data_IF_695001035584
#
_entry.id   IF_695001035584
#
_cell.length_a   1.000
_cell.length_b   1.000
_cell.length_c   1.000
_cell.angle_alpha   90.00
_cell.angle_beta   90.00
_cell.angle_gamma   90.00
#
_symmetry.space_group_name_H-M   'P 1'
#
loop_
_entity.id
_entity.type
_entity.pdbx_description
1 polymer ?
#
# COMPACT_ATOMS: atom_id res chain seq x y z
N UNK A 1 4.18 -12.75 -14.17
CA UNK A 1 4.26 -12.40 -13.05
C UNK A 1 5.88 -12.66 -12.39
N UNK A 2 6.28 -11.94 -11.74
CA UNK A 2 8.26 -12.26 -11.29
C UNK A 2 7.97 -12.27 -9.84
N UNK A 3 8.98 -13.36 -9.28
CA UNK A 3 9.41 -13.45 -7.84
C UNK A 3 9.64 -11.82 -7.07
N UNK A 4 10.76 -11.23 -7.67
CA UNK A 4 11.12 -10.35 -7.57
C UNK A 4 11.47 -9.52 -8.66
N UNK A 5 11.82 -8.25 -8.34
CA UNK A 5 12.07 -6.82 -8.81
C UNK A 5 12.57 -5.75 -8.02
N UNK A 6 13.91 -5.09 -8.63
CA UNK A 6 14.53 -3.99 -8.02
C UNK A 6 14.84 -3.03 -9.05
N UNK A 7 14.18 -1.99 -8.52
CA UNK A 7 13.96 -0.30 -9.19
C UNK A 7 15.05 0.36 -8.54
N UNK A 8 16.10 0.93 -9.11
CA UNK A 8 16.71 2.06 -8.69
C UNK A 8 15.97 3.38 -8.61
N UNK A 9 15.81 4.19 -7.63
CA UNK A 9 14.99 5.45 -7.98
C UNK A 9 16.00 6.57 -7.74
N UNK A 10 17.10 6.77 -7.73
CA UNK A 10 17.63 7.58 -7.88
C UNK A 10 18.10 7.57 -6.03
N UNK A 11 19.73 8.46 -6.04
CA UNK A 11 20.37 9.12 -4.89
C UNK A 11 20.67 7.92 -4.15
N UNK A 12 20.50 6.93 -4.66
CA UNK A 12 21.38 6.03 -3.96
C UNK A 12 19.95 4.51 -3.41
N UNK A 13 18.91 4.87 -3.61
CA UNK A 13 17.92 4.62 -3.19
C UNK A 13 17.01 3.25 -4.18
N UNK A 14 16.96 2.79 -3.70
CA UNK A 14 16.11 1.04 -4.66
C UNK A 14 15.14 0.51 -3.69
N UNK A 15 13.78 0.53 -4.58
CA UNK A 15 12.51 -0.18 -4.48
C UNK A 15 13.00 -1.69 -4.65
N UNK A 16 12.65 -2.37 -3.80
CA UNK A 16 12.36 -4.09 -3.48
C UNK A 16 11.22 -4.66 -3.65
N UNK A 17 10.56 -5.00 -5.14
CA UNK A 17 9.55 -5.65 -4.74
C UNK A 17 9.76 -7.18 -4.84
N UNK A 18 9.11 -7.92 -4.03
CA UNK A 18 8.93 -9.25 -3.67
C UNK A 18 7.89 -9.97 -3.61
N UNK A 19 7.55 -11.34 -4.44
CA UNK A 19 6.24 -11.95 -4.52
C UNK A 19 6.43 -13.32 -3.83
N UNK A 20 5.55 -13.55 -2.53
CA UNK A 20 5.13 -14.75 -2.20
C UNK A 20 4.06 -15.52 -2.24
N UNK A 21 4.29 -16.61 -2.83
CA UNK A 21 2.75 -17.64 -3.13
C UNK A 21 2.87 -18.16 -4.50
N UNK A 22 1.26 -18.55 -4.97
CA UNK A 22 1.83 -19.74 -6.08
C UNK A 22 2.31 -19.30 -7.72
N UNK A 23 3.09 -18.27 -7.84
CA UNK A 23 3.68 -17.20 -8.74
C UNK A 23 2.54 -16.99 -10.06
N UNK A 24 3.16 -17.39 -11.29
CA UNK A 24 2.65 -16.14 -12.11
C UNK A 24 0.97 -16.98 -12.34
N UNK A 25 0.60 -18.34 -11.90
CA UNK A 25 -0.75 -18.95 -12.02
C UNK A 25 -1.87 -18.03 -11.51
N UNK A 26 -1.00 -17.35 -9.99
CA UNK A 26 -1.80 -16.94 -9.25
C UNK A 26 -1.45 -15.49 -9.11
N UNK A 27 -2.58 -14.47 -9.83
CA UNK A 27 -2.07 -13.41 -10.32
C UNK A 27 -2.77 -12.39 -9.34
N UNK A 28 -3.63 -12.63 -8.29
CA UNK A 28 -4.61 -11.94 -7.08
C UNK A 28 -3.66 -11.55 -5.82
N UNK A 29 -3.06 -10.10 -5.31
CA UNK A 29 -2.94 -9.93 -4.37
C UNK A 29 -3.97 -10.16 -2.92
N UNK A 30 -3.14 -10.79 -2.34
CA UNK A 30 -4.01 -11.18 -1.33
C UNK A 30 -3.80 -10.49 0.08
N UNK A 31 -2.34 -9.78 -0.08
CA UNK A 31 -1.47 -9.07 1.12
C UNK A 31 -0.41 -8.05 0.45
N UNK A 32 -0.41 -6.98 1.29
CA UNK A 32 0.62 -6.30 1.08
C UNK A 32 1.83 -5.74 2.23
N UNK A 33 2.92 -6.29 2.48
CA UNK A 33 3.76 -5.07 3.22
C UNK A 33 4.54 -4.38 2.68
N UNK A 34 4.30 -3.09 3.46
CA UNK A 34 5.43 -2.05 3.27
C UNK A 34 6.75 -1.68 4.18
N UNK A 35 7.52 -2.12 4.10
CA UNK A 35 8.89 -2.41 5.01
C UNK A 35 8.40 -3.01 5.99
N UNK A 36 8.43 -4.38 6.07
CA UNK A 36 7.68 -5.23 6.93
C UNK A 36 6.49 -5.24 8.17
N UNK A 37 5.71 -3.73 7.25
CA UNK A 37 4.87 -3.09 8.23
C UNK A 37 3.24 -3.83 7.15
N UNK A 38 1.87 -4.15 7.79
CA UNK A 38 1.10 -4.36 6.93
C UNK A 38 0.26 -2.94 6.53
N UNK A 39 0.25 -3.23 4.75
CA UNK A 39 -0.27 -2.22 3.90
C UNK A 39 -1.56 -2.61 3.77
N UNK A 40 -2.71 -2.08 3.88
CA UNK A 40 -4.02 -2.42 3.55
C UNK A 40 -4.31 -1.60 2.15
N UNK A 41 -4.04 -0.55 1.93
CA UNK A 41 -4.54 0.15 0.87
C UNK A 41 -4.14 -0.04 -0.82
N UNK A 42 -4.83 -0.13 -1.68
CA UNK A 42 -4.41 -0.26 -3.36
C UNK A 42 -3.44 0.36 -3.86
N UNK A 43 -3.17 1.49 -3.27
CA UNK A 43 -2.36 3.11 -4.00
C UNK A 43 -1.71 2.62 -2.46
N UNK A 44 -0.22 3.88 -3.19
CA UNK A 44 0.89 4.04 -2.62
C UNK A 44 1.00 5.79 -3.00
N UNK A 45 1.42 6.71 -2.00
CA UNK A 45 1.85 7.86 -2.41
C UNK A 45 3.54 7.64 -2.95
N UNK A 46 3.53 8.77 -3.82
CA UNK A 46 5.28 9.50 -4.37
C UNK A 46 6.07 9.06 -3.54
N UNK A 47 5.33 9.96 -2.61
CA UNK A 47 6.66 10.63 -0.71
C UNK A 47 6.61 9.06 -0.12
N UNK A 48 6.06 8.03 -0.11
CA UNK A 48 6.02 6.84 0.47
C UNK A 48 7.52 6.14 -0.49
N UNK A 49 6.89 5.98 -1.90
CA UNK A 49 8.03 5.25 -2.67
C UNK A 49 9.21 5.75 -2.99
N UNK A 50 9.38 6.75 -2.80
CA UNK A 50 11.08 7.50 -2.93
C UNK A 50 11.70 7.18 -2.01
N UNK A 51 11.08 6.86 -0.87
CA UNK A 51 12.14 6.46 0.55
C UNK A 51 12.68 5.04 -0.18
N UNK A 52 12.13 4.43 -0.58
CA UNK A 52 12.86 3.36 -1.03
C UNK A 52 12.33 1.95 -0.18
N UNK A 53 13.07 1.24 0.21
CA UNK A 53 12.78 0.14 0.85
C UNK A 53 11.66 -1.38 0.07
N UNK A 54 11.09 -2.16 1.03
CA UNK A 54 10.63 -3.24 0.03
C UNK A 54 9.29 -3.36 0.14
N UNK A 55 8.64 -3.57 -1.13
CA UNK A 55 7.23 -3.91 -1.57
C UNK A 55 6.81 -5.15 -1.50
N UNK A 56 6.31 -5.91 -0.52
CA UNK A 56 6.33 -7.19 -0.42
C UNK A 56 4.70 -7.91 -0.52
N UNK A 57 4.41 -8.62 -1.74
CA UNK A 57 3.16 -8.76 -2.11
C UNK A 57 2.88 -10.84 -1.56
N UNK A 58 1.81 -10.86 -1.20
CA UNK A 58 1.71 -12.55 -1.00
C UNK A 58 0.07 -12.52 -2.18
N UNK A 59 0.51 -13.48 -3.28
CA UNK A 59 -0.48 -13.70 -4.26
C UNK A 59 -1.06 -15.25 -3.84
N UNK A 60 -2.06 -15.42 -4.76
CA UNK A 60 -3.42 -16.13 -4.62
C UNK A 60 -3.90 -16.58 -5.82
N UNK A 61 -4.33 -17.85 -5.70
CA UNK A 61 -5.50 -17.91 -7.09
C UNK A 61 -6.74 -17.61 -6.71
N UNK A 62 -7.28 -17.07 -6.00
CA UNK A 62 -8.67 -16.42 -5.52
C UNK A 62 -8.32 -14.89 -6.00
N UNK A 63 -9.66 -14.64 -5.91
CA UNK A 63 -9.73 -12.98 -5.29
C UNK A 63 -9.84 -13.01 -4.19
N UNK A 64 -9.03 -11.87 -4.13
CA UNK A 64 -8.83 -11.40 -2.69
C UNK A 64 -10.07 -10.23 -1.87
N UNK A 65 -10.30 -10.13 -0.84
CA UNK A 65 -10.64 -8.61 0.26
C UNK A 65 -9.69 -7.34 0.00
N UNK A 66 -8.46 -7.78 -0.29
CA UNK A 66 -7.52 -6.31 -0.06
C UNK A 66 -7.82 -5.30 -0.76
N UNK A 67 -7.85 -4.09 -0.11
CA UNK A 67 -7.96 -2.73 -0.54
C UNK A 67 -9.12 -2.55 -0.60
N UNK A 68 -10.47 -3.56 -0.37
CA UNK A 68 -11.87 -2.93 -0.82
C UNK A 68 -12.58 -2.02 0.23
N UNK A 69 -11.86 -1.86 1.51
CA UNK A 69 -12.19 -0.70 2.46
C UNK A 69 -12.66 0.55 1.17
N UNK A 70 -13.45 1.51 1.70
CA UNK A 70 -13.79 2.98 1.69
C UNK A 70 -12.71 3.56 1.76
N UNK A 71 -12.12 3.47 3.16
CA UNK A 71 -10.77 4.41 3.37
C UNK A 71 -9.46 4.06 2.92
N UNK A 72 -9.30 2.50 2.17
CA UNK A 72 -8.36 2.21 0.97
C UNK A 72 -8.19 2.58 0.04
N UNK A 73 -9.52 3.26 -0.55
CA UNK A 73 -9.19 3.77 -2.12
C UNK A 73 -8.24 5.16 -1.99
N UNK A 74 -7.99 5.13 -3.52
CA UNK A 74 -7.06 5.80 -3.69
C UNK A 74 -7.58 7.54 -3.73
N UNK A 75 -6.94 8.47 -3.59
CA UNK A 75 -7.76 9.95 -3.17
C UNK A 75 -8.33 10.57 -4.47
N UNK A 76 -9.89 10.80 -4.22
CA UNK A 76 -10.09 10.94 -5.73
C UNK A 76 -10.36 12.56 -5.74
N UNK A 77 -10.58 13.49 -6.58
CA UNK A 77 -10.74 14.88 -6.43
C UNK A 77 -12.22 15.44 -5.44
N UNK A 78 -13.17 14.74 -6.14
CA UNK A 78 -14.38 14.59 -5.34
C UNK A 78 -14.86 14.45 -3.93
N UNK A 79 -15.20 15.69 -3.49
CA UNK A 79 -15.44 15.78 -1.96
C UNK A 79 -15.96 14.51 -1.22
N UNK A 80 -16.23 13.59 -2.20
CA UNK A 80 -17.08 12.41 -1.36
C UNK A 80 -16.09 11.74 -0.84
N UNK A 81 -15.02 11.09 -1.68
CA UNK A 81 -13.64 10.31 -1.05
C UNK A 81 -13.00 10.46 0.07
N UNK A 82 -13.07 12.05 -0.25
CA UNK A 82 -11.95 12.10 0.92
C UNK A 82 -12.41 13.13 2.34
N UNK A 83 -12.85 12.28 2.96
CA UNK A 83 -13.51 12.08 4.38
C UNK A 83 -11.97 11.48 5.31
N UNK A 84 -11.29 12.22 5.20
CA UNK A 84 -10.06 11.99 6.53
C UNK A 84 -10.82 11.85 7.42
N UNK A 85 -10.68 10.55 7.82
CA UNK A 85 -10.53 10.69 10.10
C UNK A 85 -9.65 11.07 10.13
N UNK A 86 -9.33 12.85 10.27
CA UNK A 86 -8.60 13.32 11.20
C UNK A 86 -9.21 13.52 11.91
N UNK A 87 -9.47 12.50 13.44
CA UNK A 87 -9.89 12.67 14.46
C UNK A 87 -8.58 13.98 15.03
N UNK A 88 -8.61 14.87 14.80
CA UNK A 88 -7.80 16.45 15.10
C UNK A 88 -8.67 16.66 16.44
N UNK A 89 -7.76 16.30 17.36
CA UNK A 89 -8.34 16.14 19.04
C UNK A 89 -8.73 17.32 19.28
N UNK A 90 -10.04 18.12 19.75
CA UNK A 90 -10.19 18.73 20.17
C UNK A 90 -10.16 18.91 21.79
N UNK A 91 -8.78 19.16 22.13
CA UNK A 91 -8.59 19.52 23.21
C UNK A 91 -9.43 20.86 23.92
N UNK A 92 -10.32 20.28 24.82
CA UNK A 92 -10.90 21.62 25.50
C UNK A 92 -10.53 21.18 26.75
N UNK A 93 -9.56 22.54 26.81
CA UNK A 93 -9.22 23.36 27.86
C UNK A 93 -10.74 23.87 28.86
N UNK A 94 -10.94 23.27 29.79
CA UNK A 94 -11.65 23.88 30.66
C UNK A 94 -10.92 24.88 31.57
N UNK A 95 -11.59 25.94 32.14
CA UNK A 95 -11.26 26.96 32.52
C UNK A 95 -11.19 26.20 34.23
#
# INVERSE_FOLDING_TARGET
>A
MFDGAEVALGGGKMLRITTSGDGPQAPSAQSVRWNDKPWTTNWIGHADLAQGGELAFVTGNKPSRFGMAKADRPPCYRRGCARRAAACQRTTRRV
#
